data_IF_483567346053
#
_entry.id   IF_483567346053
#
_cell.length_a   1.000
_cell.length_b   1.000
_cell.length_c   1.000
_cell.angle_alpha   90.00
_cell.angle_beta   90.00
_cell.angle_gamma   90.00
#
_symmetry.space_group_name_H-M   'P 1'
#
loop_
_entity.id
_entity.type
_entity.pdbx_description
1 polymer ?
#
# COMPACT_ATOMS: atom_id res chain seq x y z
N UNK A 1 -66.23 -15.85 1.22
CA UNK A 1 -65.61 -15.92 0.18
C UNK A 1 -64.15 -15.07 0.12
N UNK A 2 -63.11 -15.63 -0.17
CA UNK A 2 -62.08 -14.23 0.63
C UNK A 2 -61.75 -13.63 -0.37
N UNK A 3 -61.37 -12.26 -0.42
CA UNK A 3 -60.27 -11.29 -1.70
C UNK A 3 -59.47 -10.49 -0.72
N UNK A 4 -58.06 -11.00 -0.65
CA UNK A 4 -57.13 -10.21 -0.35
C UNK A 4 -56.95 -9.26 -1.46
N UNK A 5 -56.30 -7.93 -1.23
CA UNK A 5 -55.70 -7.43 -2.24
C UNK A 5 -54.46 -6.60 -1.56
N UNK A 6 -53.46 -7.59 -1.92
CA UNK A 6 -52.23 -6.64 -1.62
C UNK A 6 -51.70 -5.25 -2.29
N UNK A 7 -51.21 -4.03 -1.96
CA UNK A 7 -50.74 -3.55 -2.68
C UNK A 7 -49.75 -3.53 -2.07
N UNK A 8 -48.64 -3.65 -2.88
CA UNK A 8 -46.90 -3.50 -3.41
C UNK A 8 -46.38 -2.35 -2.86
N UNK A 9 -45.93 -1.76 -1.77
CA UNK A 9 -44.81 -1.03 -1.46
C UNK A 9 -43.32 -1.23 -2.39
N UNK A 10 -43.22 -0.52 -3.45
CA UNK A 10 -41.93 -0.49 -4.36
C UNK A 10 -40.92 0.23 -3.55
N UNK A 11 -40.20 0.31 -2.63
CA UNK A 11 -39.39 1.02 -1.81
C UNK A 11 -38.06 0.78 -3.30
N UNK A 12 -37.59 1.57 -3.74
CA UNK A 12 -36.06 1.72 -4.63
C UNK A 12 -35.04 2.22 -3.83
N UNK A 13 -34.62 1.15 -3.03
CA UNK A 13 -33.78 1.51 -2.53
C UNK A 13 -32.48 1.91 -3.57
N UNK A 14 -32.19 3.15 -3.25
CA UNK A 14 -30.68 3.74 -3.84
C UNK A 14 -29.39 2.93 -3.48
N UNK A 15 -28.84 1.66 -4.16
CA UNK A 15 -27.58 1.21 -3.49
C UNK A 15 -26.75 2.20 -3.98
N UNK A 16 -26.21 3.11 -3.02
CA UNK A 16 -25.07 3.83 -3.08
C UNK A 16 -24.01 2.93 -3.40
N UNK A 17 -23.23 2.49 -5.01
CA UNK A 17 -22.10 1.87 -4.95
C UNK A 17 -20.87 2.68 -5.12
N UNK A 18 -20.92 3.37 -3.48
CA UNK A 18 -19.25 3.93 -3.06
C UNK A 18 -18.30 2.87 -3.11
N UNK A 19 -17.12 2.92 -4.76
CA UNK A 19 -16.20 2.46 -4.74
C UNK A 19 -15.14 2.05 -3.29
N UNK A 20 -15.28 1.25 -2.58
CA UNK A 20 -14.66 0.82 -1.65
C UNK A 20 -13.06 1.10 -1.78
N UNK A 21 -12.63 2.22 -1.33
CA UNK A 21 -11.18 2.47 -1.11
C UNK A 21 -10.99 1.15 -0.52
N UNK A 22 -10.20 0.15 -1.44
CA UNK A 22 -9.39 -0.96 -1.08
C UNK A 22 -8.78 -0.44 0.15
N UNK A 23 -8.48 -0.92 1.61
CA UNK A 23 -7.76 -0.60 2.45
C UNK A 23 -5.76 -1.05 1.99
N UNK A 24 -5.10 -0.85 2.33
CA UNK A 24 -3.61 -0.85 1.88
C UNK A 24 -3.70 -2.25 2.82
N UNK A 25 -2.82 -2.86 1.80
CA UNK A 25 -2.04 -4.58 2.51
C UNK A 25 -1.12 -4.25 2.98
N UNK A 26 -1.08 -4.77 4.31
CA UNK A 26 -0.11 -4.81 5.24
C UNK A 26 1.09 -5.33 4.51
N UNK A 27 2.77 -4.44 4.62
CA UNK A 27 3.35 -5.20 3.96
C UNK A 27 4.63 -5.07 5.71
N UNK A 28 6.10 -5.14 5.01
CA UNK A 28 6.92 -5.20 6.07
C UNK A 28 8.10 -4.43 5.90
N UNK A 29 9.49 -3.80 6.52
CA UNK A 29 10.36 -3.39 6.35
C UNK A 29 11.14 -4.00 7.33
N UNK A 30 12.23 -4.61 6.82
CA UNK A 30 13.04 -5.37 7.58
C UNK A 30 14.24 -4.39 8.08
N UNK A 31 15.61 -5.14 8.71
CA UNK A 31 16.39 -4.21 9.32
C UNK A 31 17.84 -3.95 8.20
N UNK A 32 17.11 -4.16 7.06
CA UNK A 32 18.20 -4.19 5.93
C UNK A 32 17.19 -3.19 5.20
N UNK A 33 16.46 -2.76 5.43
CA UNK A 33 15.52 -1.91 4.86
C UNK A 33 14.99 -2.58 3.44
N UNK A 34 14.76 -3.59 3.60
CA UNK A 34 14.04 -4.29 2.40
C UNK A 34 12.76 -4.08 2.66
N UNK A 35 12.02 -3.74 1.95
CA UNK A 35 10.03 -3.80 2.01
C UNK A 35 9.62 -5.21 1.18
N UNK A 36 8.97 -5.87 2.38
CA UNK A 36 8.40 -7.52 1.93
C UNK A 36 7.22 -6.88 1.89
N UNK A 37 6.44 -7.96 0.90
CA UNK A 37 5.15 -7.66 0.04
C UNK A 37 4.96 -9.55 1.12
N UNK A 38 3.29 -9.46 1.58
CA UNK A 38 2.95 -10.71 1.84
C UNK A 38 2.73 -11.49 0.68
N UNK A 39 3.60 -12.70 0.50
CA UNK A 39 3.80 -13.94 -0.92
C UNK A 39 1.88 -14.72 -0.30
N UNK A 40 1.13 -14.92 0.51
CA UNK A 40 0.53 -15.98 0.80
C UNK A 40 -1.35 -14.86 0.46
N UNK A 41 -0.88 -13.81 0.17
CA UNK A 41 -2.03 -13.04 -0.62
C UNK A 41 -2.28 -12.04 -1.89
N UNK A 42 -3.43 -12.18 -2.66
CA UNK A 42 -3.33 -11.53 -4.26
C UNK A 42 -2.55 -10.12 -4.49
N UNK A 43 -2.02 -10.00 -5.59
CA UNK A 43 -1.43 -8.92 -5.20
C UNK A 43 -2.10 -7.38 -5.24
N UNK A 44 -1.56 -6.26 -4.00
CA UNK A 44 -2.54 -5.27 -4.24
C UNK A 44 -1.64 -4.19 -4.84
N UNK A 45 -2.40 -2.88 -5.09
CA UNK A 45 -1.75 -1.87 -5.63
C UNK A 45 -1.41 -1.10 -4.63
N UNK A 46 -1.51 -0.79 -3.37
CA UNK A 46 -1.02 -0.38 -2.60
C UNK A 46 -0.95 -1.51 -1.15
N UNK A 47 -0.01 -1.02 -0.87
CA UNK A 47 0.44 -1.72 0.34
C UNK A 47 0.93 -0.86 1.83
N UNK A 48 0.72 -0.71 3.38
CA UNK A 48 1.15 -0.30 4.22
C UNK A 48 2.38 -0.55 5.03
N UNK A 49 3.30 -0.24 5.58
CA UNK A 49 4.12 -0.56 6.56
C UNK A 49 4.88 0.60 7.67
N UNK A 50 5.08 -0.20 8.79
CA UNK A 50 5.11 0.76 9.79
C UNK A 50 6.58 1.37 9.49
N UNK A 51 6.86 2.76 10.30
CA UNK A 51 8.07 2.78 10.31
C UNK A 51 8.58 3.31 11.97
N UNK A 52 7.95 3.15 12.90
CA UNK A 52 7.55 3.29 14.39
C UNK A 52 8.99 3.17 15.00
N UNK A 53 9.83 2.11 14.49
CA UNK A 53 10.79 1.29 14.88
C UNK A 53 12.27 2.01 13.77
N UNK A 54 12.16 3.27 12.86
CA UNK A 54 13.31 3.78 12.42
C UNK A 54 13.29 4.86 12.85
N UNK A 55 14.54 5.18 12.86
CA UNK A 55 15.44 6.55 13.45
C UNK A 55 14.59 8.25 12.89
N UNK A 56 13.93 8.04 12.29
CA UNK A 56 13.22 9.17 11.91
C UNK A 56 12.42 9.93 13.02
N UNK A 57 13.16 11.04 12.82
CA UNK A 57 12.54 12.20 14.48
C UNK A 57 11.68 13.49 13.68
N UNK A 58 11.86 13.62 12.84
CA UNK A 58 11.10 14.69 12.33
C UNK A 58 9.94 13.97 10.46
N UNK A 59 9.18 14.38 10.28
CA UNK A 59 8.15 14.09 8.90
C UNK A 59 9.41 14.30 7.48
N UNK A 60 9.58 16.24 7.51
CA UNK A 60 10.55 16.16 6.40
C UNK A 60 11.91 15.01 5.93
N UNK A 61 12.53 14.02 7.23
CA UNK A 61 13.47 13.40 6.84
C UNK A 61 12.86 12.15 6.75
N UNK A 62 11.80 11.62 6.98
CA UNK A 62 11.29 10.33 6.27
C UNK A 62 10.86 10.74 4.93
N UNK A 63 10.32 11.80 4.59
CA UNK A 63 9.57 12.12 3.34
C UNK A 63 10.95 12.39 2.47
N UNK A 64 11.96 12.71 2.76
CA UNK A 64 12.99 13.44 2.04
C UNK A 64 13.70 12.02 1.84
N UNK A 65 14.13 10.73 2.28
CA UNK A 65 14.00 9.53 2.91
C UNK A 65 13.64 9.24 1.45
N UNK A 66 12.20 8.99 1.91
CA UNK A 66 11.60 7.90 0.85
C UNK A 66 11.22 8.28 -0.64
N UNK A 67 11.59 9.63 -0.46
CA UNK A 67 11.43 10.80 -1.85
C UNK A 67 12.49 10.31 -3.17
N UNK A 68 13.17 9.82 -2.12
CA UNK A 68 14.75 9.59 -2.84
C UNK A 68 14.38 8.01 -3.95
N UNK A 69 13.93 6.99 -3.50
CA UNK A 69 13.40 5.54 -3.79
C UNK A 69 11.99 6.06 -4.90
N UNK A 70 11.74 6.98 -4.65
CA UNK A 70 10.42 7.09 -5.69
C UNK A 70 11.06 6.60 -6.99
N UNK A 71 10.42 6.04 -8.03
CA UNK A 71 10.58 5.56 -9.30
C UNK A 71 9.46 5.70 -10.18
N UNK A 72 9.06 5.10 -11.21
CA UNK A 72 8.10 5.46 -12.24
C UNK A 72 7.41 4.19 -12.07
N UNK A 73 7.96 3.27 -11.33
CA UNK A 73 7.34 2.24 -10.81
C UNK A 73 6.53 1.62 -9.50
N UNK A 74 7.02 2.61 -8.64
CA UNK A 74 7.14 2.68 -7.19
C UNK A 74 6.36 3.99 -6.84
N UNK A 75 5.47 4.39 -5.72
CA UNK A 75 5.45 5.86 -5.36
C UNK A 75 5.01 5.52 -3.67
N UNK A 76 6.19 6.38 -2.55
CA UNK A 76 6.26 6.09 -1.30
C UNK A 76 5.28 7.20 -1.08
N UNK A 77 4.30 7.07 0.03
CA UNK A 77 3.52 8.46 0.89
C UNK A 77 3.89 7.91 2.03
N UNK A 78 4.40 9.01 3.20
CA UNK A 78 4.56 9.02 4.36
C UNK A 78 3.42 9.83 5.06
N UNK A 79 3.04 8.70 6.17
CA UNK A 79 2.01 9.45 6.81
C UNK A 79 3.28 9.81 8.44
N UNK A 80 3.38 10.31 8.61
CA UNK A 80 4.63 10.58 10.14
C UNK A 80 3.59 10.59 11.05
N UNK A 81 2.51 10.68 11.18
CA UNK A 81 1.52 11.17 12.51
C UNK A 81 1.48 9.75 12.84
N UNK A 82 0.58 8.84 11.85
CA UNK A 82 0.32 7.63 12.30
C UNK A 82 1.61 6.58 12.10
N UNK A 83 2.68 7.05 11.72
CA UNK A 83 4.75 6.33 11.45
C UNK A 83 4.07 5.01 10.65
N UNK A 84 3.33 5.27 9.23
CA UNK A 84 3.44 4.59 8.45
C UNK A 84 3.96 5.04 7.36
N UNK A 85 4.25 4.23 6.00
CA UNK A 85 4.29 4.63 5.08
C UNK A 85 3.24 3.52 3.76
N UNK A 86 2.75 4.21 3.01
CA UNK A 86 2.38 3.69 1.82
C UNK A 86 3.01 3.27 0.80
N UNK A 87 3.30 1.93 -0.14
CA UNK A 87 3.93 2.40 -1.30
C UNK A 87 2.47 1.68 -2.27
N UNK A 88 2.83 2.69 -3.04
CA UNK A 88 1.89 2.44 -4.13
C UNK A 88 2.81 1.90 -5.49
N UNK A 89 2.44 0.58 -5.76
CA UNK A 89 2.62 -0.43 -6.89
C UNK A 89 2.24 0.08 -8.02
N UNK A 90 2.64 0.72 -9.36
CA UNK A 90 2.30 0.97 -10.82
C UNK A 90 2.16 0.17 -11.38
N UNK A 91 0.94 -0.51 -11.92
CA UNK A 91 0.92 -1.64 -12.84
C UNK A 91 1.47 -1.23 -14.37
N UNK A 92 2.22 -1.09 -14.84
CA UNK A 92 2.69 -0.29 -15.94
C UNK A 92 3.65 -1.05 -16.53
N UNK A 93 4.21 -2.50 -16.07
CA UNK A 93 5.09 -3.40 -16.47
C UNK A 93 4.58 -4.78 -17.39
N UNK A 94 5.30 -4.83 -18.56
CA UNK A 94 4.74 -5.60 -19.33
C UNK A 94 5.91 -6.79 -19.57
N UNK A 95 5.28 -8.23 -19.53
CA UNK A 95 4.54 -8.53 -18.39
C UNK A 95 4.01 -8.41 -17.35
N UNK A 96 3.31 -8.30 -16.71
CA UNK A 96 2.93 -8.45 -15.50
C UNK A 96 3.30 -9.02 -14.43
N UNK A 97 3.93 -8.12 -13.14
CA UNK A 97 4.69 -8.35 -12.16
C UNK A 97 4.44 -9.06 -10.82
N UNK A 98 4.74 -10.27 -10.56
CA UNK A 98 4.11 -10.98 -9.52
C UNK A 98 3.98 -10.52 -7.93
N UNK A 99 4.04 -11.36 -6.86
CA UNK A 99 4.99 -10.89 -5.49
C UNK A 99 6.06 -11.39 -5.54
N UNK A 100 6.65 -11.75 -6.42
CA UNK A 100 7.90 -12.63 -6.57
C UNK A 100 8.74 -11.72 -6.91
N UNK A 101 8.42 -11.33 -7.99
CA UNK A 101 9.27 -9.97 -8.91
C UNK A 101 9.39 -9.15 -7.80
N UNK A 102 8.08 -8.42 -7.46
CA UNK A 102 7.94 -7.46 -7.02
C UNK A 102 9.10 -7.19 -5.35
N UNK A 103 9.14 -8.54 -4.62
CA UNK A 103 10.03 -8.61 -3.19
C UNK A 103 11.22 -8.70 -4.04
N UNK A 104 11.82 -8.96 -4.81
CA UNK A 104 13.30 -9.56 -5.69
C UNK A 104 13.67 -8.01 -5.97
N UNK A 105 12.71 -7.10 -6.95
CA UNK A 105 12.46 -5.56 -7.25
C UNK A 105 12.89 -4.58 -5.55
N UNK A 106 12.19 -4.90 -4.65
CA UNK A 106 12.74 -4.50 -3.12
C UNK A 106 14.15 -5.04 -2.52
N UNK A 107 14.32 -6.23 -2.97
CA UNK A 107 15.63 -6.96 -2.48
C UNK A 107 16.60 -6.33 -3.31
N UNK A 108 16.93 -6.23 -4.34
CA UNK A 108 17.90 -5.23 -5.21
C UNK A 108 18.03 -3.83 -4.73
N UNK A 109 16.90 -3.24 -4.37
CA UNK A 109 17.18 -1.43 -3.97
C UNK A 109 17.08 -1.31 -2.56
N UNK A 110 16.75 -2.61 -1.55
CA UNK A 110 17.07 -2.57 -0.22
C UNK A 110 18.95 -2.06 0.49
N UNK A 111 19.63 -2.65 -0.28
CA UNK A 111 21.06 -2.74 -0.37
C UNK A 111 21.23 -0.69 -0.28
N UNK A 112 20.75 -0.02 -1.50
CA UNK A 112 20.89 1.29 -1.75
C UNK A 112 20.06 2.28 -0.56
N UNK A 113 18.87 1.74 -0.19
CA UNK A 113 18.35 2.19 0.92
C UNK A 113 18.84 2.30 1.83
N UNK A 114 19.58 1.09 3.00
CA UNK A 114 19.92 0.87 4.16
C UNK A 114 21.54 2.13 4.43
N UNK A 115 22.13 2.14 2.96
CA UNK A 115 23.23 3.15 2.95
C UNK A 115 22.83 4.26 3.27
N UNK A 116 22.00 4.87 2.75
CA UNK A 116 21.71 6.33 3.12
C UNK A 116 20.59 6.20 4.26
N UNK A 117 20.18 5.17 4.59
CA UNK A 117 19.41 5.17 6.24
C UNK A 117 20.20 4.97 6.81
N UNK A 118 21.56 4.57 6.87
CA UNK A 118 22.91 4.42 7.85
C UNK A 118 23.47 5.63 8.04
N UNK A 119 23.15 7.04 6.73
CA UNK A 119 23.80 8.10 6.70
C UNK A 119 23.04 9.32 7.06
N UNK A 120 21.68 9.01 7.69
CA UNK A 120 20.94 9.76 8.17
C UNK A 120 21.39 10.04 10.15
#
# INVERSE_FOLDING_TARGET
MSSLFTAFLLSAGIMSNAAAVSEPVPATINDQMQIVLPADQPLAAVYAFSIADLKFTEAAQAEQFFSMFTENVVVYVVDFESRTVQVYLQDIMTPAWDITAWNDYFAARSMKMKVVYDAL
#
